data_IF_793945570437
#
_entry.id   IF_793945570437
#
_cell.length_a   1.000
_cell.length_b   1.000
_cell.length_c   1.000
_cell.angle_alpha   90.00
_cell.angle_beta   90.00
_cell.angle_gamma   90.00
#
_symmetry.space_group_name_H-M   'P 1'
#
loop_
_entity.id
_entity.type
_entity.pdbx_description
1 polymer ?
#
# COMPACT_ATOMS: atom_id res chain seq x y z
N UNK A 1 -0.49 -16.68 16.98
CA UNK A 1 0.21 -17.38 18.68
C UNK A 1 0.52 -16.82 19.63
N UNK A 2 0.75 -17.05 20.26
CA UNK A 2 0.76 -16.72 21.56
C UNK A 2 2.25 -16.46 22.16
N UNK A 3 2.20 -15.26 22.66
CA UNK A 3 1.11 -14.33 23.31
C UNK A 3 0.57 -13.47 22.37
N UNK A 4 -0.25 -13.04 22.90
CA UNK A 4 -1.27 -11.77 22.26
C UNK A 4 -0.40 -10.45 22.42
N UNK A 5 -0.37 -9.96 21.31
CA UNK A 5 0.35 -8.67 21.38
C UNK A 5 -0.93 -7.51 21.20
N UNK A 6 -0.70 -6.27 22.12
CA UNK A 6 -1.72 -5.14 21.56
C UNK A 6 -1.31 -4.40 20.42
N UNK A 7 0.45 -4.03 20.78
CA UNK A 7 1.19 -3.14 20.05
C UNK A 7 1.14 -3.74 18.28
N UNK A 8 1.50 -2.74 17.51
CA UNK A 8 1.70 -2.98 16.07
C UNK A 8 2.70 -4.41 16.21
N UNK A 9 1.69 -5.33 14.80
CA UNK A 9 2.27 -6.46 14.76
C UNK A 9 1.89 -7.17 13.46
N UNK A 10 3.07 -6.74 12.51
CA UNK A 10 2.08 -7.18 10.77
C UNK A 10 1.87 -8.86 11.07
N UNK A 11 2.60 -9.48 11.34
CA UNK A 11 2.51 -11.31 11.23
C UNK A 11 1.25 -11.49 10.28
N UNK A 12 -0.06 -11.17 10.65
CA UNK A 12 -1.57 -11.46 10.08
C UNK A 12 -1.41 -10.62 8.89
N UNK A 13 -0.94 -9.55 8.46
CA UNK A 13 -1.41 -8.98 7.25
C UNK A 13 -0.20 -9.79 6.40
N UNK A 14 1.00 -10.02 6.83
CA UNK A 14 2.19 -10.64 5.97
C UNK A 14 1.93 -11.93 5.64
N UNK A 15 1.29 -13.08 6.67
CA UNK A 15 0.80 -14.06 6.07
C UNK A 15 -0.15 -14.27 4.71
N UNK A 16 -0.91 -13.18 4.35
CA UNK A 16 -1.74 -12.88 2.94
C UNK A 16 -0.88 -12.29 2.23
N UNK A 17 0.29 -12.22 2.33
CA UNK A 17 1.03 -11.55 1.28
C UNK A 17 0.63 -11.96 -0.50
N UNK A 18 1.26 -13.63 -0.16
CA UNK A 18 1.33 -14.44 -1.27
C UNK A 18 -0.25 -14.77 -1.68
N UNK A 19 -1.25 -14.67 -1.41
CA UNK A 19 -2.51 -14.99 -1.40
C UNK A 19 -3.34 -14.05 -2.43
N UNK A 20 -2.47 -12.78 -3.07
CA UNK A 20 -3.46 -12.31 -4.34
C UNK A 20 -3.68 -10.88 -3.50
N UNK A 21 -4.08 -10.73 -2.26
CA UNK A 21 -3.85 -9.01 -2.21
C UNK A 21 -2.73 -8.54 -2.51
N UNK A 22 -3.10 -6.76 -2.77
CA UNK A 22 -2.72 -5.77 -3.00
C UNK A 22 -2.12 -5.52 -1.05
N UNK A 23 -1.27 -4.59 -1.05
CA UNK A 23 -1.26 -4.09 0.65
C UNK A 23 -0.98 -2.43 0.48
N UNK A 24 -1.45 -1.55 0.94
CA UNK A 24 -1.52 -0.70 1.47
C UNK A 24 -0.91 -0.40 2.81
N UNK A 25 0.14 0.46 3.55
CA UNK A 25 0.43 0.00 4.79
C UNK A 25 0.52 1.80 5.24
N UNK A 26 -0.77 2.05 6.19
CA UNK A 26 -1.14 3.99 6.61
C UNK A 26 -0.17 4.16 7.69
N UNK A 27 0.52 5.13 8.03
CA UNK A 27 1.07 5.74 8.72
C UNK A 27 0.06 6.43 9.57
N UNK A 28 -0.67 6.85 9.59
CA UNK A 28 -1.80 8.05 10.53
C UNK A 28 -3.22 7.91 9.92
N UNK A 29 -4.10 8.09 10.89
CA UNK A 29 -5.34 8.42 10.28
C UNK A 29 -5.90 9.00 9.49
N UNK A 30 -5.34 10.18 8.63
CA UNK A 30 -5.67 10.78 7.60
C UNK A 30 -5.22 9.66 6.19
N UNK A 31 -3.93 9.01 6.16
CA UNK A 31 -3.46 7.94 5.61
C UNK A 31 -4.40 6.69 5.16
N UNK A 32 -4.98 5.92 6.28
CA UNK A 32 -5.96 5.60 6.62
C UNK A 32 -7.37 5.74 5.54
N UNK A 33 -7.85 7.02 6.04
CA UNK A 33 -8.85 7.35 4.79
C UNK A 33 -8.72 7.36 3.73
N UNK A 34 -7.64 8.18 3.17
CA UNK A 34 -7.51 8.57 1.76
C UNK A 34 -6.70 7.09 1.19
N UNK A 35 -6.41 6.24 1.77
CA UNK A 35 -5.81 5.08 1.45
C UNK A 35 -7.21 4.07 0.77
N UNK A 36 -8.49 4.15 1.62
CA UNK A 36 -9.67 3.58 1.06
C UNK A 36 -9.85 3.58 -0.55
N UNK A 37 -10.21 5.19 -0.91
CA UNK A 37 -10.81 5.48 -2.11
C UNK A 37 -9.47 4.96 -3.23
N UNK A 38 -8.41 5.01 -2.58
CA UNK A 38 -7.30 4.85 -3.29
C UNK A 38 -7.47 3.38 -3.72
N UNK A 39 -7.62 2.66 -2.89
CA UNK A 39 -8.03 1.27 -3.03
C UNK A 39 -8.85 0.60 -3.88
N UNK A 40 -9.56 1.30 -3.70
CA UNK A 40 -10.80 0.79 -4.74
C UNK A 40 -10.49 0.96 -6.12
N UNK A 41 -10.20 2.47 -6.46
CA UNK A 41 -9.49 2.68 -7.55
C UNK A 41 -8.33 1.62 -8.10
N UNK A 42 -7.32 1.05 -7.54
CA UNK A 42 -6.54 0.29 -8.13
C UNK A 42 -6.81 -0.92 -8.07
N UNK A 43 -7.91 -1.56 -7.45
CA UNK A 43 -7.88 -2.94 -7.42
C UNK A 43 -9.57 -2.99 -8.12
N UNK A 44 -10.22 -1.75 -8.69
CA UNK A 44 -11.61 -2.27 -9.59
C UNK A 44 -11.09 -1.95 -10.89
N UNK A 45 -9.81 -1.49 -11.22
CA UNK A 45 -9.14 -1.13 -12.43
C UNK A 45 -9.08 -2.65 -13.30
N UNK A 46 -9.48 -2.64 -14.49
CA UNK A 46 -9.44 -3.67 -15.62
C UNK A 46 -8.43 -4.60 -15.27
N UNK A 47 -6.95 -3.54 -15.75
CA UNK A 47 -5.57 -3.84 -15.81
C UNK A 47 -5.29 -4.87 -13.91
N UNK A 48 -6.23 -4.56 -13.51
CA UNK A 48 -5.40 -5.27 -12.01
C UNK A 48 -6.87 -6.52 -11.41
N UNK A 49 -8.06 -5.84 -11.07
CA UNK A 49 -9.00 -6.61 -10.10
C UNK A 49 -8.55 -7.94 -9.87
N UNK A 50 -7.75 -7.16 -8.50
CA UNK A 50 -7.09 -8.14 -7.39
C UNK A 50 -7.71 -7.06 -6.37
N UNK A 51 -8.26 -8.15 -5.14
CA UNK A 51 -8.33 -7.15 -3.70
C UNK A 51 -7.50 -6.32 -3.18
N UNK A 52 -7.54 -5.26 -2.84
CA UNK A 52 -6.69 -4.56 -1.69
C UNK A 52 -6.52 -4.40 -0.29
N UNK A 53 -5.51 -5.12 0.41
CA UNK A 53 -5.53 -4.74 1.93
C UNK A 53 -5.70 -3.74 2.18
N UNK A 54 -5.87 -2.70 2.94
CA UNK A 54 -5.62 -1.28 3.59
C UNK A 54 -5.17 -1.21 5.05
N UNK A 55 -3.68 -1.66 5.42
CA UNK A 55 -3.46 -1.88 6.68
C UNK A 55 -3.55 -0.66 7.44
N UNK A 56 -4.27 -1.22 8.82
CA UNK A 56 -5.11 -0.48 10.14
C UNK A 56 -3.56 -0.83 11.34
N UNK A 57 -2.53 -0.24 11.59
CA UNK A 57 -1.79 -0.70 12.20
C UNK A 57 -2.92 -0.72 13.36
N UNK A 58 -2.71 -1.78 14.76
CA UNK A 58 -3.23 -1.99 15.79
C UNK A 58 -2.44 -0.89 17.29
N UNK A 59 -3.33 -0.91 17.84
CA UNK A 59 -3.04 0.28 19.14
C UNK A 59 -2.89 1.68 18.30
N UNK A 60 -1.81 2.15 17.70
CA UNK A 60 -1.51 3.34 17.31
C UNK A 60 -2.74 3.94 16.50
N UNK A 61 -2.99 3.43 15.62
CA UNK A 61 -4.08 3.91 14.94
C UNK A 61 -5.29 3.64 15.27
N UNK A 62 -5.57 2.01 15.36
CA UNK A 62 -7.02 1.89 15.96
C UNK A 62 -7.66 2.53 17.09
N UNK A 63 -6.37 2.63 17.99
CA UNK A 63 -6.77 3.52 19.57
C UNK A 63 -6.70 4.66 19.39
N UNK A 64 -6.12 5.78 18.26
CA UNK A 64 -5.72 6.63 18.54
C UNK A 64 -6.95 7.68 18.18
N UNK A 65 -6.77 8.37 18.15
CA UNK A 65 -7.65 9.66 18.13
C UNK A 65 -7.13 10.93 17.15
N UNK A 66 -6.86 11.27 15.69
CA UNK A 66 -6.51 12.02 15.47
C UNK A 66 -7.21 13.22 14.18
N UNK A 67 -7.12 14.51 14.19
CA UNK A 67 -8.14 14.85 13.72
C UNK A 67 -7.56 14.75 11.55
N UNK A 68 -8.55 14.36 11.23
CA UNK A 68 -8.71 14.57 9.95
C UNK A 68 -9.67 15.32 8.54
N UNK A 69 -8.98 15.31 7.70
CA UNK A 69 -9.94 16.41 7.00
C UNK A 69 -10.17 15.20 5.82
N UNK A 70 -12.09 15.24 5.89
CA UNK A 70 -12.51 14.07 5.18
C UNK A 70 -12.88 15.50 3.52
N UNK A 71 -12.56 14.81 2.62
CA UNK A 71 -12.91 15.08 1.71
C UNK A 71 -14.59 14.87 1.17
N UNK A 72 -15.18 16.33 0.51
CA UNK A 72 -15.86 16.48 -0.27
C UNK A 72 -16.53 15.46 -1.19
N UNK A 73 -17.81 14.84 -0.57
CA UNK A 73 -18.35 13.34 -1.26
C UNK A 73 -18.54 13.67 -2.53
N UNK A 74 -18.63 14.89 -3.04
CA UNK A 74 -18.02 14.95 -5.12
C UNK A 74 -16.87 15.07 -5.34
N UNK A 75 -15.91 15.06 -4.56
CA UNK A 75 -14.46 14.94 -5.48
C UNK A 75 -14.27 13.21 -5.02
N UNK A 76 -14.76 12.88 -3.80
CA UNK A 76 -14.78 11.40 -4.00
C UNK A 76 -15.08 10.54 -5.27
N UNK A 77 -16.69 11.12 -5.51
CA UNK A 77 -17.47 10.73 -6.69
C UNK A 77 -16.63 11.24 -7.88
N UNK A 78 -15.49 11.92 -7.97
CA UNK A 78 -15.07 12.36 -9.50
C UNK A 78 -13.76 11.44 -9.18
N UNK A 79 -13.16 11.57 -8.26
CA UNK A 79 -12.12 10.43 -7.87
C UNK A 79 -12.63 8.76 -8.49
N UNK A 80 -13.54 8.41 -7.79
CA UNK A 80 -14.01 7.33 -8.11
C UNK A 80 -15.50 6.98 -8.94
N UNK A 81 -15.13 6.90 -10.44
CA UNK A 81 -16.17 7.00 -11.12
C UNK A 81 -16.77 5.44 -10.88
N UNK A 82 -18.37 5.58 -11.17
CA UNK A 82 -19.21 4.35 -11.07
C UNK A 82 -18.06 2.68 -11.60
N UNK A 83 -18.02 1.97 -10.91
CA UNK A 83 -17.67 0.70 -11.26
C UNK A 83 -18.96 0.34 -12.09
N UNK A 84 -17.93 -0.01 -13.12
CA UNK A 84 -18.85 -0.88 -14.34
C UNK A 84 -17.87 -2.52 -14.42
N UNK A 85 -18.75 -3.44 -13.66
CA UNK A 85 -18.44 -4.97 -13.38
C UNK A 85 -17.56 -5.62 -15.36
N UNK A 86 -16.36 -5.74 -15.51
CA UNK A 86 -16.36 -6.46 -16.72
C UNK A 86 -16.75 -7.84 -16.89
N UNK A 87 -17.58 -8.68 -16.17
CA UNK A 87 -18.51 -9.57 -16.23
C UNK A 87 -19.38 -9.93 -15.39
N UNK A 88 -20.59 -10.82 -16.09
CA UNK A 88 -21.90 -10.48 -15.52
C UNK A 88 -21.63 -11.19 -14.44
N UNK A 89 -23.34 -10.88 -13.22
CA UNK A 89 -23.12 -12.02 -12.16
C UNK A 89 -23.26 -13.59 -12.16
N UNK A 90 -24.53 -13.61 -13.42
CA UNK A 90 -25.21 -14.21 -13.54
C UNK A 90 -26.02 -13.78 -15.15
N UNK A 91 -25.71 -14.63 -16.17
CA UNK A 91 -26.20 -14.59 -17.63
C UNK A 91 -26.19 -15.88 -17.98
N UNK A 92 -27.93 -16.23 -17.89
CA UNK A 92 -28.15 -17.64 -18.70
C UNK A 92 -28.03 -17.60 -20.05
N UNK A 93 -27.75 -16.68 -20.70
CA UNK A 93 -27.17 -17.02 -22.58
C UNK A 93 -25.57 -17.02 -22.66
N UNK A 94 -24.83 -16.42 -21.78
CA UNK A 94 -23.42 -16.96 -21.86
C UNK A 94 -23.27 -17.55 -20.25
N UNK A 95 -23.43 -19.16 -19.89
CA UNK A 95 -22.96 -19.35 -18.55
C UNK A 95 -21.83 -19.45 -18.35
N UNK A 96 -21.20 -18.96 -17.57
CA UNK A 96 -19.67 -18.91 -16.67
C UNK A 96 -19.58 -19.20 -15.56
N UNK A 97 -18.28 -20.12 -15.66
CA UNK A 97 -17.82 -20.72 -13.93
C UNK A 97 -16.94 -19.93 -13.25
N UNK A 98 -17.29 -19.50 -12.11
CA UNK A 98 -16.15 -18.71 -11.28
C UNK A 98 -15.75 -19.32 -10.19
N UNK A 99 -13.77 -19.45 -10.21
CA UNK A 99 -13.59 -20.31 -9.03
C UNK A 99 -13.49 -21.55 -9.60
N UNK A 100 -12.94 -22.11 -10.70
CA UNK A 100 -13.06 -23.53 -11.19
C UNK A 100 -11.89 -24.42 -10.21
N UNK A 101 -12.31 -25.83 -9.77
CA UNK A 101 -11.16 -26.43 -8.77
C UNK A 101 -9.98 -27.00 -9.70
N UNK A 102 -8.72 -26.33 -9.32
CA UNK A 102 -7.52 -26.62 -10.17
C UNK A 102 -6.43 -27.61 -9.33
N UNK A 103 -7.01 -29.08 -10.34
CA UNK A 103 -6.44 -30.22 -9.54
C UNK A 103 -4.81 -30.30 -10.59
N UNK A 104 -4.42 -29.37 -11.29
CA UNK A 104 -3.25 -29.62 -12.03
C UNK A 104 -2.24 -28.54 -12.06
N UNK A 105 -0.74 -29.24 -11.55
CA UNK A 105 0.03 -28.54 -10.93
C UNK A 105 0.47 -27.24 -12.29
N UNK A 106 0.31 -27.49 -13.43
CA UNK A 106 0.56 -26.70 -14.39
C UNK A 106 -0.27 -25.44 -14.53
N UNK A 107 -1.63 -25.76 -14.57
CA UNK A 107 -2.77 -24.93 -14.68
C UNK A 107 -2.83 -23.98 -13.57
N UNK A 108 -1.86 -24.27 -11.96
CA UNK A 108 -1.88 -23.89 -11.04
C UNK A 108 -1.18 -22.78 -10.90
N UNK A 109 -0.08 -23.40 -11.87
CA UNK A 109 1.64 -22.22 -11.95
C UNK A 109 1.31 -21.18 -12.81
N UNK A 110 -0.01 -21.48 -13.64
CA UNK A 110 -0.26 -19.91 -14.91
C UNK A 110 -1.36 -19.37 -14.17
N UNK A 111 -2.28 -19.38 -13.14
CA UNK A 111 -2.85 -18.97 -12.51
C UNK A 111 -1.99 -17.72 -11.46
N UNK A 112 -1.16 -18.53 -10.85
CA UNK A 112 -0.21 -17.80 -10.21
C UNK A 112 0.94 -16.64 -11.08
N UNK A 113 1.17 -16.91 -11.83
CA UNK A 113 2.24 -16.04 -12.63
C UNK A 113 1.07 -14.68 -13.28
N UNK A 114 -0.23 -15.32 -13.76
CA UNK A 114 -1.35 -14.11 -13.53
C UNK A 114 -1.43 -13.31 -12.69
N UNK A 115 -1.87 -13.79 -11.63
CA UNK A 115 -1.96 -12.97 -10.07
C UNK A 115 -0.47 -12.08 -10.21
N UNK A 116 0.71 -12.54 -10.28
CA UNK A 116 1.61 -11.50 -10.35
C UNK A 116 1.91 -10.49 -10.91
N UNK A 117 1.50 -10.69 -12.53
CA UNK A 117 1.85 -9.99 -13.09
C UNK A 117 0.20 -8.86 -13.47
N UNK A 118 -0.70 -9.36 -12.94
CA UNK A 118 -1.84 -8.53 -12.35
C UNK A 118 -1.60 -7.41 -10.90
N UNK A 119 -0.83 -7.89 -10.17
CA UNK A 119 -0.29 -7.31 -9.18
C UNK A 119 0.90 -6.06 -9.75
N UNK A 120 1.76 -6.58 -10.66
CA UNK A 120 3.01 -5.80 -10.75
C UNK A 120 2.21 -4.27 -12.00
N UNK A 121 1.13 -4.50 -12.42
CA UNK A 121 0.48 -3.53 -13.31
C UNK A 121 -0.23 -3.14 -12.35
N UNK A 122 -0.42 -3.33 -11.08
CA UNK A 122 -0.93 -2.48 -10.02
C UNK A 122 0.19 -1.13 -9.53
N UNK A 123 1.20 -1.25 -9.47
CA UNK A 123 1.92 -0.30 -9.55
C UNK A 123 2.01 0.78 -10.32
N UNK A 124 1.51 0.80 -11.72
CA UNK A 124 1.51 1.57 -12.57
C UNK A 124 0.35 2.44 -12.39
N UNK A 125 -0.78 1.91 -12.13
CA UNK A 125 -2.21 2.15 -11.85
C UNK A 125 -2.25 2.70 -10.39
N UNK A 126 -1.04 2.50 -9.78
CA UNK A 126 -1.01 3.01 -8.52
C UNK A 126 -0.63 5.01 -8.47
N UNK A 127 0.57 4.57 -9.46
CA UNK A 127 0.87 5.94 -9.54
C UNK A 127 -0.32 6.95 -10.46
N UNK A 128 -1.12 6.53 -11.34
CA UNK A 128 -1.81 7.11 -11.70
C UNK A 128 -3.01 7.50 -11.14
N UNK A 129 -3.78 6.53 -10.17
CA UNK A 129 -4.44 7.03 -9.39
C UNK A 129 -4.05 7.67 -7.85
N UNK A 130 -2.79 7.94 -7.48
CA UNK A 130 -2.61 8.69 -6.65
C UNK A 130 -2.17 10.39 -7.46
N UNK A 131 -1.80 10.28 -8.30
CA UNK A 131 -1.64 11.73 -9.75
C UNK A 131 -2.88 12.18 -9.55
N UNK A 132 -3.97 11.24 -10.00
CA UNK A 132 -5.49 11.78 -9.35
C UNK A 132 -5.70 12.30 -8.28
N UNK A 133 -5.98 11.77 -7.32
CA UNK A 133 -5.93 11.93 -5.76
C UNK A 133 -5.49 13.33 -5.43
N UNK A 134 -4.28 13.40 -5.63
CA UNK A 134 -3.49 14.72 -5.67
C UNK A 134 -4.17 16.12 -6.35
N UNK A 135 -4.96 15.72 -7.57
CA UNK A 135 -5.00 16.91 -8.77
C UNK A 135 -6.62 17.32 -8.14
N UNK A 136 -7.53 15.91 -7.43
CA UNK A 136 -8.88 16.14 -7.25
C UNK A 136 -8.62 16.62 -5.42
N UNK A 137 -7.95 15.50 -5.07
CA UNK A 137 -8.01 16.51 -3.36
C UNK A 137 -6.97 16.86 -2.80
N UNK A 138 -5.86 16.69 -3.12
CA UNK A 138 -4.68 17.94 -3.06
C UNK A 138 -4.20 17.61 -2.12
N UNK A 139 -4.29 16.02 -2.18
CA UNK A 139 -3.11 15.10 -0.80
C UNK A 139 -1.96 14.29 -1.85
N UNK A 140 -0.80 14.05 -1.76
CA UNK A 140 0.02 13.59 -2.28
C UNK A 140 0.53 12.56 -1.61
N UNK A 141 0.41 10.82 -2.95
CA UNK A 141 1.02 9.98 -2.33
C UNK A 141 1.82 9.01 -3.29
N UNK A 142 3.21 8.66 -2.71
CA UNK A 142 4.21 8.28 -3.35
C UNK A 142 4.17 6.76 -3.15
N UNK A 143 4.60 5.39 -3.61
CA UNK A 143 4.97 4.12 -3.06
C UNK A 143 5.94 3.85 -1.84
N UNK A 144 6.35 5.23 -1.51
CA UNK A 144 7.49 5.22 -0.53
C UNK A 144 7.55 6.48 -0.06
N UNK A 145 8.06 6.60 1.11
CA UNK A 145 8.12 8.58 1.52
C UNK A 145 9.60 8.21 1.80
N UNK A 146 10.57 9.07 1.71
CA UNK A 146 11.65 9.92 1.87
C UNK A 146 11.63 10.86 2.68
N UNK A 147 12.00 10.89 4.14
CA UNK A 147 12.54 11.81 5.03
C UNK A 147 14.07 12.21 5.12
N UNK A 148 14.12 13.13 4.79
CA UNK A 148 16.00 13.58 5.40
C UNK A 148 16.97 12.47 4.79
N UNK A 149 16.66 12.84 3.21
CA UNK A 149 17.51 11.75 2.98
C UNK A 149 18.64 11.97 1.70
N UNK A 150 18.39 13.84 1.72
CA UNK A 150 19.18 14.18 0.94
C UNK A 150 20.36 14.25 1.09
N UNK A 151 20.56 14.22 2.27
CA UNK A 151 22.67 13.98 2.73
C UNK A 151 22.65 12.97 3.70
N UNK A 152 21.82 12.04 3.74
CA UNK A 152 22.02 10.53 4.24
C UNK A 152 23.34 10.06 4.34
N UNK A 153 24.20 9.74 5.04
CA UNK A 153 24.84 8.25 5.27
C UNK A 153 24.59 7.09 5.69
N UNK A 154 23.17 7.02 6.71
CA UNK A 154 22.29 6.25 6.95
C UNK A 154 21.18 6.19 7.07
N UNK A 155 20.02 5.09 6.57
CA UNK A 155 18.86 5.31 6.36
C UNK A 155 18.21 3.80 7.76
N UNK A 156 16.75 4.24 7.96
CA UNK A 156 15.76 3.84 8.70
C UNK A 156 15.05 3.16 7.82
N UNK A 157 14.59 1.83 7.53
CA UNK A 157 13.79 1.42 6.32
C UNK A 157 12.63 0.97 7.56
N UNK A 158 11.25 1.19 7.24
CA UNK A 158 10.61 1.02 7.71
C UNK A 158 8.64 0.99 7.21
N UNK A 159 7.22 0.62 8.12
CA UNK A 159 6.27 0.57 7.59
C UNK A 159 5.40 0.91 8.11
N UNK A 160 4.45 1.27 8.14
CA UNK A 160 3.06 1.42 8.90
C UNK A 160 3.62 2.77 10.50
N UNK A 161 2.62 2.81 11.26
CA UNK A 161 2.43 3.73 12.40
C UNK A 161 4.05 3.75 13.00
N UNK A 162 4.75 2.89 13.02
CA UNK A 162 6.31 3.20 13.56
C UNK A 162 7.06 4.10 12.86
N UNK A 163 6.63 4.00 11.64
CA UNK A 163 7.64 5.37 10.87
C UNK A 163 7.14 6.95 11.92
N UNK A 164 5.99 7.03 12.53
CA UNK A 164 5.95 8.32 13.45
C UNK A 164 7.11 8.45 14.37
N UNK A 165 7.27 6.92 15.34
CA UNK A 165 8.20 7.22 16.18
C UNK A 165 9.96 7.46 15.11
N UNK A 166 9.62 6.38 14.21
CA UNK A 166 11.54 6.71 13.72
C UNK A 166 11.71 7.88 13.11
N UNK A 167 11.03 8.84 12.39
CA UNK A 167 10.81 10.40 12.20
C UNK A 167 11.32 11.05 13.40
N UNK A 168 10.82 10.81 14.41
CA UNK A 168 11.25 12.01 15.86
C UNK A 168 12.71 11.12 15.93
N UNK A 169 13.10 10.05 16.35
CA UNK A 169 14.57 9.46 16.54
C UNK A 169 15.38 10.07 15.37
N UNK A 170 15.27 10.25 13.77
CA UNK A 170 15.43 10.71 12.83
C UNK A 170 15.97 12.63 13.55
N UNK A 171 14.64 12.88 13.83
CA UNK A 171 15.24 14.35 14.03
C UNK A 171 16.01 15.17 15.31
N UNK A 172 16.04 13.74 16.44
CA UNK A 172 17.08 14.15 17.42
C UNK A 172 18.15 13.39 16.83
N UNK A 173 18.66 12.45 16.21
CA UNK A 173 20.11 11.98 15.58
C UNK A 173 20.23 12.73 15.04
N UNK A 174 19.79 14.31 13.98
CA UNK A 174 20.23 15.07 12.83
C UNK A 174 20.82 16.70 13.77
N UNK A 175 19.55 16.38 15.22
CA UNK A 175 19.79 17.50 16.27
C UNK A 175 21.52 17.25 16.57
N UNK A 176 21.98 16.11 16.78
CA UNK A 176 23.43 15.64 17.20
C UNK A 176 24.81 15.42 15.88
N UNK A 177 24.04 16.25 14.71
CA UNK A 177 25.02 16.10 13.50
C UNK A 177 25.02 14.83 12.76
N UNK A 178 24.23 14.07 13.03
CA UNK A 178 24.46 12.45 12.58
C UNK A 178 23.48 12.57 11.49
N UNK A 179 23.82 11.78 9.93
CA UNK A 179 23.67 12.16 8.84
C UNK A 179 22.50 10.63 8.60
N UNK A 180 21.45 10.87 9.56
CA UNK A 180 20.50 9.76 9.18
C UNK A 180 18.97 9.81 8.65
N UNK A 181 18.50 9.40 7.71
CA UNK A 181 17.17 9.21 6.66
C UNK A 181 16.05 8.39 6.93
N UNK A 182 15.23 8.50 6.59
CA UNK A 182 14.34 7.55 6.32
C UNK A 182 13.40 6.92 5.36
N UNK A 183 13.49 5.67 4.86
CA UNK A 183 12.40 5.72 3.64
C UNK A 183 11.48 4.74 4.57
N UNK A 184 10.27 5.33 4.22
CA UNK A 184 8.58 4.60 4.62
C UNK A 184 8.28 3.49 3.45
N UNK A 185 7.67 2.40 3.56
CA UNK A 185 7.12 1.58 2.45
C UNK A 185 5.42 1.85 2.70
N UNK A 186 4.92 2.45 1.59
CA UNK A 186 2.90 2.75 1.73
C UNK A 186 2.87 1.82 1.00
N UNK A 187 3.12 1.35 -0.26
CA UNK A 187 2.99 0.04 -1.39
C UNK A 187 3.88 -0.70 -0.86
N UNK A 188 3.22 -1.71 -0.21
CA UNK A 188 4.03 -3.19 -0.12
C UNK A 188 4.08 -4.26 -1.01
N UNK A 189 2.88 -4.40 -1.32
CA UNK A 189 2.55 -5.07 -2.61
C UNK A 189 1.36 -4.32 -3.31
N UNK A 190 2.45 -4.60 -4.49
CA UNK A 190 3.30 -5.10 -5.30
C UNK A 190 4.56 -3.93 -4.50
N UNK A 191 5.63 -4.49 -4.40
CA UNK A 191 7.16 -4.51 -3.71
C UNK A 191 7.79 -3.10 -4.46
N UNK A 192 7.66 -1.98 -4.20
CA UNK A 192 8.19 -0.75 -4.76
C UNK A 192 9.79 -0.88 -5.11
N UNK A 193 10.28 -1.85 -5.05
CA UNK A 193 11.76 -2.15 -5.68
C UNK A 193 12.37 -0.91 -6.09
N UNK A 194 12.11 -0.64 -7.36
CA UNK A 194 13.21 0.53 -7.96
C UNK A 194 12.86 1.30 -6.69
N UNK A 195 12.00 2.16 -6.43
CA UNK A 195 12.02 3.00 -5.84
C UNK A 195 12.97 3.05 -4.40
N UNK A 196 12.93 2.32 -3.81
CA UNK A 196 13.59 1.39 -2.92
C UNK A 196 15.17 1.36 -2.82
N UNK A 197 15.57 0.92 -4.21
CA UNK A 197 16.98 0.96 -4.35
C UNK A 197 17.59 1.85 -4.74
N UNK A 198 16.66 3.19 -5.35
CA UNK A 198 17.32 4.35 -5.51
C UNK A 198 17.44 5.19 -4.65
N UNK A 199 16.64 4.91 -3.85
CA UNK A 199 16.59 6.01 -2.52
C UNK A 199 17.55 5.70 -1.49
N UNK A 200 17.72 4.30 -1.50
CA UNK A 200 18.96 3.42 -0.55
C UNK A 200 20.69 4.20 -1.38
N UNK A 201 20.40 4.13 -2.57
CA UNK A 201 21.63 4.37 -3.50
C UNK A 201 22.95 4.97 -2.85
N UNK A 202 23.95 4.95 -2.40
CA UNK A 202 25.03 5.20 -1.83
C UNK A 202 25.16 5.02 -0.47
N UNK A 203 24.06 4.66 0.15
CA UNK A 203 24.46 4.95 1.80
C UNK A 203 25.67 3.78 2.18
N UNK A 204 26.07 4.25 3.64
CA UNK A 204 26.89 3.61 4.05
C UNK A 204 26.25 2.32 5.08
N UNK A 205 24.84 2.27 5.60
CA UNK A 205 24.79 1.35 6.06
C UNK A 205 22.92 1.61 6.00
N UNK A 206 22.38 0.34 6.06
CA UNK A 206 20.74 0.36 6.04
C UNK A 206 20.17 -0.27 7.74
N UNK A 207 19.12 0.28 8.27
CA UNK A 207 18.44 -0.36 9.05
C UNK A 207 17.12 -0.81 9.30
#
# INVERSE_FOLDING_TARGET
GMPMVLQVEHGDIMGIRDTGFLQLHSETCQELLDFVPIAYRIGEDRRVMLPVAVNMDGFLISFGREPVDIPDVELVREFLPKYNRPYPVVDFSNPVAYAPTVVDGYAYMYYKMQLQKAAERAKEVFYEATKDFERIIGRKYEPIEKFAMDDADYAIVSTGSYSTIIRGAVRKLREKGEKVGMVRTRLFRPFPRDEINEALRGLKGVA
#
